data_IF_634706481784
#
_entry.id   IF_634706481784
#
_cell.length_a   1.000
_cell.length_b   1.000
_cell.length_c   1.000
_cell.angle_alpha   90.00
_cell.angle_beta   90.00
_cell.angle_gamma   90.00
#
_symmetry.space_group_name_H-M   'P 1'
#
loop_
_entity.id
_entity.type
_entity.pdbx_description
1 polymer ?
#
# COMPACT_ATOMS: atom_id res chain seq x y z
N UNK A 1 -5.35 10.86 -0.19
CA UNK A 1 -7.16 10.29 -0.85
C UNK A 1 -6.44 10.28 -2.13
N UNK A 2 -7.27 9.04 -2.77
CA UNK A 2 -7.30 8.61 -4.44
C UNK A 2 -8.75 8.58 -4.94
N UNK A 3 -8.57 9.60 -6.18
CA UNK A 3 -9.91 9.70 -6.51
C UNK A 3 -9.70 9.17 -7.87
N UNK A 4 -10.51 7.77 -8.16
CA UNK A 4 -10.48 6.99 -9.14
C UNK A 4 -11.04 7.79 -10.82
N UNK A 5 -12.03 8.83 -10.69
CA UNK A 5 -12.33 9.49 -11.47
C UNK A 5 -11.48 10.32 -12.58
N UNK A 6 -10.52 10.61 -11.90
CA UNK A 6 -9.27 11.26 -12.02
C UNK A 6 -7.97 10.73 -12.58
N UNK A 7 -7.96 8.82 -12.38
CA UNK A 7 -7.13 8.11 -12.79
C UNK A 7 -7.15 8.09 -14.48
N UNK A 8 -6.21 8.27 -15.14
CA UNK A 8 -6.23 8.09 -16.65
C UNK A 8 -7.14 5.94 -16.72
N UNK A 9 -7.76 6.39 -18.31
CA UNK A 9 -8.15 5.11 -18.21
C UNK A 9 -6.94 3.79 -18.94
N UNK A 10 -6.14 4.07 -18.88
CA UNK A 10 -4.87 3.29 -19.19
C UNK A 10 -4.22 2.61 -18.01
N UNK A 11 -4.26 3.38 -16.82
CA UNK A 11 -3.83 2.82 -15.83
C UNK A 11 -5.00 1.77 -14.81
N UNK A 12 -4.70 0.61 -14.89
CA UNK A 12 -5.32 -0.66 -13.94
C UNK A 12 -4.80 -0.95 -12.76
N UNK A 13 -3.71 -0.67 -12.46
CA UNK A 13 -2.70 -0.93 -10.89
C UNK A 13 -2.42 0.58 -10.55
N UNK A 14 -2.59 0.75 -9.84
CA UNK A 14 -1.44 1.43 -8.55
C UNK A 14 -0.84 1.10 -7.51
N UNK A 15 0.32 1.01 -7.39
CA UNK A 15 1.09 0.46 -6.09
C UNK A 15 1.51 1.47 -5.22
N UNK A 16 0.93 0.66 -4.06
CA UNK A 16 1.34 1.30 -2.97
C UNK A 16 2.39 1.36 -1.97
N UNK A 17 3.43 1.76 -2.02
CA UNK A 17 4.68 1.55 -1.81
C UNK A 17 5.66 2.42 -0.34
N UNK A 18 6.03 2.01 0.42
CA UNK A 18 7.02 2.89 1.51
C UNK A 18 8.07 3.02 1.31
N UNK A 19 9.25 3.85 1.54
CA UNK A 19 11.14 3.79 1.43
C UNK A 19 10.86 4.37 2.86
N UNK A 20 12.15 3.91 3.92
CA UNK A 20 12.26 4.04 4.81
C UNK A 20 13.85 4.72 4.95
N UNK A 21 14.00 6.59 4.73
CA UNK A 21 15.15 7.14 4.80
C UNK A 21 16.10 6.49 6.38
N UNK A 22 17.18 6.59 6.57
CA UNK A 22 17.90 6.64 7.77
C UNK A 22 17.24 5.15 8.61
N UNK A 23 17.28 4.06 8.24
CA UNK A 23 17.34 3.29 8.78
C UNK A 23 16.74 1.70 7.79
N UNK A 24 15.96 1.23 8.72
CA UNK A 24 15.17 -0.15 8.24
C UNK A 24 14.00 -0.08 8.93
N UNK A 25 12.52 -0.76 8.20
CA UNK A 25 11.50 -1.08 8.75
C UNK A 25 11.45 -1.97 9.72
N UNK A 26 12.14 -2.74 10.01
CA UNK A 26 12.16 -3.50 11.28
C UNK A 26 12.26 -2.64 12.39
N UNK A 27 12.94 -1.02 12.55
CA UNK A 27 12.75 -0.37 13.47
C UNK A 27 11.57 0.47 13.77
N UNK A 28 10.32 0.29 12.76
CA UNK A 28 9.19 0.59 12.86
C UNK A 28 8.41 -0.27 13.48
N UNK A 29 7.47 0.04 14.97
CA UNK A 29 6.71 -0.31 15.67
C UNK A 29 5.44 -0.13 14.87
N UNK A 30 4.19 -1.05 14.99
CA UNK A 30 2.87 -1.58 14.03
C UNK A 30 2.98 -0.71 12.64
N UNK A 31 3.87 -1.17 11.77
CA UNK A 31 3.93 -0.77 10.31
C UNK A 31 2.51 -1.48 10.12
N UNK A 32 2.04 -0.41 9.37
CA UNK A 32 0.31 -1.31 8.68
C UNK A 32 -0.31 -0.38 7.49
N UNK A 33 -1.05 -0.88 6.83
CA UNK A 33 -1.47 0.04 5.73
C UNK A 33 -2.92 -0.04 5.82
N UNK A 34 -3.67 0.86 5.50
CA UNK A 34 -5.14 1.14 5.72
C UNK A 34 -5.91 1.68 4.37
N UNK A 35 -6.52 1.26 4.44
CA UNK A 35 -7.57 2.05 3.20
C UNK A 35 -9.21 2.06 3.63
N UNK A 36 -9.51 3.14 3.62
CA UNK A 36 -10.82 3.64 4.13
C UNK A 36 -11.67 4.41 2.74
N UNK A 37 -12.95 4.17 2.95
CA UNK A 37 -13.67 4.79 1.94
C UNK A 37 -13.85 6.12 2.49
N UNK A 38 -13.14 7.44 0.71
CA UNK A 38 -13.15 8.57 1.44
C UNK A 38 -14.33 9.31 2.03
N UNK A 39 -16.03 8.89 1.91
CA UNK A 39 -17.15 9.59 2.36
C UNK A 39 -17.27 9.47 3.73
N UNK A 40 -17.48 7.99 3.85
CA UNK A 40 -17.68 7.59 5.03
C UNK A 40 -16.31 7.58 6.39
N UNK A 41 -15.54 7.83 5.84
CA UNK A 41 -14.12 7.33 6.66
C UNK A 41 -14.16 6.12 6.83
N UNK A 42 -15.07 4.92 6.43
CA UNK A 42 -15.21 3.36 6.67
C UNK A 42 -13.77 2.86 6.39
N UNK A 43 -13.34 1.94 7.36
CA UNK A 43 -12.06 0.81 7.35
C UNK A 43 -12.59 -0.17 6.23
N UNK A 44 -12.20 -0.34 4.69
CA UNK A 44 -12.27 -1.22 3.76
C UNK A 44 -11.51 -2.34 3.68
N UNK A 45 -10.27 -1.86 3.79
CA UNK A 45 -9.11 -3.26 4.33
C UNK A 45 -7.95 -2.66 5.33
N UNK A 46 -7.10 -3.57 5.86
CA UNK A 46 -6.50 -3.00 6.98
C UNK A 46 -5.10 -4.55 6.62
N UNK A 47 -4.21 -3.72 6.42
CA UNK A 47 -2.76 -5.11 6.00
C UNK A 47 -1.92 -4.33 7.55
N UNK A 48 -1.28 -5.14 8.30
CA UNK A 48 -0.15 -5.04 9.29
C UNK A 48 1.09 -5.91 8.91
N UNK A 49 1.97 -5.30 9.11
CA UNK A 49 3.47 -5.76 8.12
C UNK A 49 3.69 -6.80 9.78
N UNK A 50 4.16 -7.66 9.97
CA UNK A 50 4.67 -8.17 11.06
C UNK A 50 6.00 -8.63 11.19
N UNK A 51 6.61 -8.87 9.85
CA UNK A 51 7.80 -9.08 9.64
C UNK A 51 8.81 -8.41 9.04
N UNK A 52 8.75 -7.16 8.87
CA UNK A 52 9.62 -6.22 8.57
C UNK A 52 11.17 -6.30 9.75
N UNK A 53 12.42 -6.62 8.93
CA UNK A 53 13.19 -6.61 9.41
C UNK A 53 14.44 -5.29 8.51
N UNK A 54 15.23 -6.09 8.04
CA UNK A 54 15.85 -5.21 7.66
C UNK A 54 15.52 -4.77 6.13
N UNK A 55 14.75 -4.88 5.56
CA UNK A 55 14.11 -3.96 3.90
C UNK A 55 14.40 -2.22 4.37
N UNK A 56 14.27 -1.58 3.42
CA UNK A 56 14.57 -0.21 3.39
C UNK A 56 13.05 0.19 2.39
N UNK A 57 12.82 -0.63 1.63
CA UNK A 57 11.43 -0.41 0.72
C UNK A 57 10.25 -1.03 0.85
N UNK A 58 9.51 -1.29 0.89
CA UNK A 58 7.85 -1.84 1.13
C UNK A 58 6.71 -1.67 -0.28
N UNK A 59 6.50 -2.72 -0.47
CA UNK A 59 5.25 -3.00 -1.47
C UNK A 59 4.26 -3.46 -0.38
N UNK A 60 2.98 -2.87 -0.08
CA UNK A 60 2.27 -2.58 1.09
C UNK A 60 1.05 -3.27 0.21
N UNK A 61 0.37 -2.49 -0.67
CA UNK A 61 -0.75 -3.28 -1.15
C UNK A 61 -0.83 -2.44 -2.72
N UNK A 62 -1.16 -3.10 -3.78
CA UNK A 62 -1.73 -2.94 -4.55
C UNK A 62 -3.57 -2.61 -5.06
N UNK A 63 -3.83 -1.16 -5.33
CA UNK A 63 -5.14 -1.03 -6.32
C UNK A 63 -5.02 -1.49 -7.51
N UNK A 64 -6.09 -2.25 -7.71
CA UNK A 64 -6.26 -2.93 -9.02
C UNK A 64 -7.52 -2.94 -9.49
N UNK A 65 -7.85 -2.70 -11.13
CA UNK A 65 -9.26 -2.30 -11.56
C UNK A 65 -9.73 -4.06 -11.79
N UNK A 66 -10.84 -4.40 -11.52
CA UNK A 66 -11.54 -5.41 -11.50
C UNK A 66 -12.85 -5.71 -12.04
N UNK A 67 -13.38 -5.68 -13.43
CA UNK A 67 -14.57 -5.60 -13.74
C UNK A 67 -15.32 -4.41 -13.71
N UNK A 68 -14.35 -3.13 -13.78
CA UNK A 68 -15.28 -1.77 -13.58
C UNK A 68 -15.08 -1.14 -12.25
N UNK A 69 -14.45 -1.82 -10.99
CA UNK A 69 -14.80 -1.65 -9.71
C UNK A 69 -13.12 -1.57 -9.42
N UNK A 70 -12.35 -0.56 -8.94
CA UNK A 70 -11.48 -0.93 -7.92
C UNK A 70 -11.01 -1.79 -6.51
N UNK A 71 -9.98 -2.15 -6.40
CA UNK A 71 -10.07 -3.14 -5.52
C UNK A 71 -8.38 -3.49 -4.80
N UNK A 72 -8.33 -3.60 -3.37
CA UNK A 72 -7.69 -3.31 -2.65
C UNK A 72 -7.02 -4.94 -2.38
N UNK A 73 -5.63 -5.01 -2.79
CA UNK A 73 -5.05 -6.23 -2.54
C UNK A 73 -3.37 -6.21 -1.50
N UNK A 74 -3.55 -6.99 -0.25
CA UNK A 74 -2.22 -6.50 0.03
C UNK A 74 -1.34 -7.30 -0.37
N UNK A 75 -0.01 -6.95 -0.67
CA UNK A 75 0.98 -7.67 -0.55
C UNK A 75 2.29 -7.88 0.12
N UNK A 76 2.58 -7.17 1.26
CA UNK A 76 3.82 -7.22 2.25
C UNK A 76 4.67 -7.66 1.71
N UNK A 77 5.61 -7.26 0.40
CA UNK A 77 7.11 -7.46 0.11
C UNK A 77 7.42 -6.29 0.26
N UNK A 78 8.90 -6.79 1.12
CA UNK A 78 9.79 -6.00 1.67
C UNK A 78 11.19 -6.05 1.02
N UNK A 79 12.03 -4.96 0.32
CA UNK A 79 13.36 -4.82 -0.60
C UNK A 79 14.24 -4.46 0.36
N UNK A 80 15.94 -5.05 1.02
CA UNK A 80 17.04 -4.31 1.27
C UNK A 80 17.78 -3.80 0.39
N UNK A 81 17.33 -3.52 -1.06
CA UNK A 81 18.05 -2.40 -1.96
C UNK A 81 17.21 -1.05 -1.96
N UNK A 82 16.72 -0.59 -0.90
CA UNK A 82 15.60 0.20 -1.80
C UNK A 82 14.70 0.07 -2.85
N UNK A 83 14.02 1.46 -3.27
CA UNK A 83 13.09 1.70 -4.19
C UNK A 83 13.76 1.91 -5.49
#
# INVERSE_FOLDING_TARGET
>A
FVDFGKVEPAIDRIVVAASADGGTFGRVSGLYVRVTDAASGAELARFDSTDATIETAFILGELYLRQGAWKFRAVGQGYSTGL
#
